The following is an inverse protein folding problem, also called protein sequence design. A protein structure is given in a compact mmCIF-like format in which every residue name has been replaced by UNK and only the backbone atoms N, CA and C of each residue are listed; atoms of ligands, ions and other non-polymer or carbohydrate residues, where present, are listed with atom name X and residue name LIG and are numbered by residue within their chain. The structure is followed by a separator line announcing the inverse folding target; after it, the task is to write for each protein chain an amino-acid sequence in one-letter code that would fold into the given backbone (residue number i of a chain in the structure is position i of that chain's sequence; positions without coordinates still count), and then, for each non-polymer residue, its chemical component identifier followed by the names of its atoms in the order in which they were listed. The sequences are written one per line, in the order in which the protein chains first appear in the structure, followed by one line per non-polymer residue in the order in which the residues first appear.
data_IF_758703279049
#
_entry.id   IF_758703279049
#
_cell.length_a   1.000
_cell.length_b   1.000
_cell.length_c   1.000
_cell.angle_alpha   90.00
_cell.angle_beta   90.00
_cell.angle_gamma   90.00
#
_symmetry.space_group_name_H-M   'P 1'
#
loop_
_entity.id
_entity.type
_entity.pdbx_description
1 polymer ?
#
# COMPACT_ATOMS: atom_id res chain seq x y z
N UNK A 1 -3.31 -8.64 0.02
CA UNK A 1 -3.65 -7.35 1.75
C UNK A 1 -4.58 -6.25 0.89
N UNK A 2 -5.50 -5.98 1.59
CA UNK A 2 -6.49 -5.04 1.43
C UNK A 2 -5.83 -3.90 1.69
N UNK A 3 -5.12 -3.88 2.78
CA UNK A 3 -4.54 -2.40 3.61
C UNK A 3 -3.16 -2.27 3.38
N UNK A 4 -2.36 -0.79 3.14
CA UNK A 4 -1.02 -0.88 3.28
C UNK A 4 -1.25 0.41 4.24
N UNK A 5 0.37 0.10 4.71
CA UNK A 5 0.72 1.46 6.19
C UNK A 5 1.62 2.67 5.19
N UNK A 6 1.11 3.67 5.48
CA UNK A 6 2.46 4.78 5.06
C UNK A 6 2.75 5.17 6.15
N UNK A 7 3.88 5.92 6.40
CA UNK A 7 4.54 6.59 6.91
C UNK A 7 5.76 7.76 6.24
N UNK A 8 5.04 8.88 6.22
CA UNK A 8 6.46 10.14 6.32
C UNK A 8 6.20 11.10 6.97
N UNK A 9 7.13 12.38 6.19
CA UNK A 9 7.33 13.16 6.88
C UNK A 9 6.73 14.84 6.17
N UNK A 10 5.93 15.49 7.21
CA UNK A 10 6.00 17.04 5.92
C UNK A 10 6.64 18.41 6.36
N UNK A 11 7.55 18.06 7.47
CA UNK A 11 8.67 18.93 7.14
C UNK A 11 10.32 17.81 6.78
N UNK A 12 10.91 18.83 6.70
CA UNK A 12 11.97 18.23 5.83
C UNK A 12 12.95 17.70 7.03
N UNK A 13 13.63 16.49 6.86
CA UNK A 13 14.54 15.46 7.96
C UNK A 13 16.09 16.04 7.86
N UNK A 14 16.63 16.73 6.15
CA UNK A 14 17.63 16.96 6.16
C UNK A 14 17.95 17.63 4.70
N UNK A 15 18.94 18.44 4.43
CA UNK A 15 18.98 18.74 2.80
C UNK A 15 19.08 18.25 1.97
N UNK A 16 19.52 16.99 2.21
CA UNK A 16 19.90 16.27 0.60
C UNK A 16 18.71 15.20 0.27
N UNK A 17 18.34 14.93 1.51
CA UNK A 17 16.56 14.33 1.13
C UNK A 17 15.59 14.30 1.86
N UNK A 18 15.04 15.55 1.79
CA UNK A 18 14.11 16.24 2.51
C UNK A 18 12.73 15.74 3.24
N UNK A 19 12.68 14.45 2.20
CA UNK A 19 11.06 13.28 1.96
C UNK A 19 11.83 11.99 2.22
N UNK A 20 11.31 11.28 3.19
CA UNK A 20 10.97 9.91 3.05
C UNK A 20 9.73 9.22 3.39
N UNK A 21 9.18 8.73 2.80
CA UNK A 21 7.84 7.77 2.93
C UNK A 21 8.10 6.49 2.80
N UNK A 22 7.62 5.80 3.98
CA UNK A 22 7.37 4.41 3.74
C UNK A 22 6.65 3.86 3.31
N UNK A 23 6.19 2.87 2.67
CA UNK A 23 5.12 2.40 2.35
C UNK A 23 5.33 0.71 2.22
N UNK A 24 4.22 0.22 3.56
CA UNK A 24 4.61 -0.98 4.08
C UNK A 24 3.04 -1.93 3.46
N UNK A 25 4.02 -3.33 3.07
CA UNK A 25 2.47 -4.19 2.37
C UNK A 25 2.27 -4.38 1.00
N UNK A 26 2.61 -3.47 0.03
CA UNK A 26 2.42 -3.46 -1.25
C UNK A 26 2.44 -4.98 -2.11
N UNK A 27 1.67 -5.41 -2.79
CA UNK A 27 2.03 -6.15 -3.80
C UNK A 27 2.88 -5.99 -4.87
N UNK A 28 3.61 -7.38 -5.34
CA UNK A 28 4.56 -7.13 -6.40
C UNK A 28 4.32 -6.28 -7.72
N UNK A 29 3.29 -6.59 -8.09
CA UNK A 29 2.43 -5.63 -9.30
C UNK A 29 2.61 -3.96 -8.82
N UNK A 30 2.15 -3.84 -7.93
CA UNK A 30 1.71 -2.33 -7.39
C UNK A 30 3.45 -1.73 -7.23
N UNK A 31 3.99 -2.44 -6.50
CA UNK A 31 5.59 -2.17 -6.66
C UNK A 31 6.32 -1.84 -7.71
N UNK A 32 6.00 -2.98 -8.73
CA UNK A 32 6.53 -2.51 -10.21
C UNK A 32 5.70 -1.34 -10.85
N UNK A 33 4.39 -0.75 -10.70
CA UNK A 33 4.07 0.19 -11.11
C UNK A 33 4.87 1.74 -10.87
N UNK A 34 4.95 1.55 -9.01
CA UNK A 34 5.62 2.63 -8.15
C UNK A 34 7.20 2.55 -8.19
N UNK A 35 7.91 2.25 -8.99
CA UNK A 35 9.37 2.06 -9.54
C UNK A 35 9.62 3.01 -9.98
N UNK A 36 8.99 4.33 -10.93
CA UNK A 36 9.46 5.16 -11.19
C UNK A 36 10.16 6.11 -10.41
N UNK A 37 9.36 5.70 -9.40
CA UNK A 37 9.62 7.12 -7.90
C UNK A 37 11.31 6.54 -7.23
N UNK A 38 11.81 7.79 -7.24
CA UNK A 38 13.38 7.53 -6.91
C UNK A 38 13.25 6.86 -5.07
N UNK A 39 13.62 5.51 -5.15
CA UNK A 39 13.18 4.90 -3.74
C UNK A 39 15.35 4.10 -2.98
N UNK A 40 15.35 3.77 -2.04
CA UNK A 40 16.80 3.21 -1.74
C UNK A 40 16.04 1.62 -0.78
N UNK A 41 14.98 1.43 -2.06
CA UNK A 41 14.52 -0.23 -1.78
C UNK A 41 13.81 -0.48 -0.10
N UNK A 42 14.18 -1.31 0.09
CA UNK A 42 13.20 -2.24 1.48
C UNK A 42 14.16 -1.98 2.26
N UNK A 43 13.17 -1.35 3.60
CA UNK A 43 14.02 -1.06 4.53
C UNK A 43 13.91 -2.67 5.80
N UNK A 44 13.31 -3.31 5.16
CA UNK A 44 12.45 -4.31 5.66
C UNK A 44 12.02 -5.58 4.84
N UNK A 45 11.52 -6.72 5.34
CA UNK A 45 10.69 -7.69 4.00
C UNK A 45 9.86 -7.03 3.58
N UNK A 46 8.68 -6.07 3.98
CA UNK A 46 7.73 -5.77 3.51
C UNK A 46 7.51 -4.18 3.06
N UNK A 47 8.62 -3.06 3.28
CA UNK A 47 8.80 -1.86 3.71
C UNK A 47 9.41 -1.19 2.61
N UNK A 48 9.08 -0.76 1.57
CA UNK A 48 10.08 0.49 0.56
C UNK A 48 10.09 1.72 1.03
N UNK A 49 11.27 2.22 0.82
CA UNK A 49 11.31 3.52 1.20
C UNK A 49 11.57 4.55 -0.25
N UNK A 50 10.17 5.40 -0.40
CA UNK A 50 10.65 6.73 -1.58
C UNK A 50 10.83 7.70 -1.27
N UNK A 51 11.87 8.65 -1.38
CA UNK A 51 12.44 9.66 -1.13
C UNK A 51 11.56 10.91 -2.32
N UNK A 52 10.25 10.69 -1.88
CA UNK A 52 9.13 11.55 -2.24
C UNK A 52 8.45 12.52 -1.50
N UNK A 53 7.54 13.50 -1.50
CA UNK A 53 6.92 13.93 -0.55
C UNK A 53 5.42 13.19 -0.47
N UNK A 54 5.06 13.30 1.22
CA UNK A 54 3.86 12.45 1.28
C UNK A 54 2.86 12.65 0.39
N UNK A 55 2.22 13.52 -0.21
CA UNK A 55 1.23 13.64 -1.05
C UNK A 55 1.18 13.39 -2.72
N UNK A 56 2.68 12.78 -2.73
CA UNK A 56 3.40 12.38 -4.55
C UNK A 56 3.11 10.47 -4.40
N UNK A 57 3.30 10.09 -3.17
CA UNK A 57 3.23 8.72 -2.40
C UNK A 57 1.44 8.47 -2.86
N UNK A 58 1.18 9.23 -2.22
CA UNK A 58 -0.31 8.74 -1.61
C UNK A 58 -1.04 8.97 -2.86
N UNK A 59 -1.22 9.83 -3.69
CA UNK A 59 -1.69 10.17 -5.16
C UNK A 59 -1.37 9.20 -5.93
N UNK A 60 -0.01 8.66 -6.44
CA UNK A 60 -0.01 7.34 -6.88
C UNK A 60 -0.49 5.79 -6.21
N UNK A 61 -0.45 6.12 -5.28
CA UNK A 61 -1.29 4.25 -4.14
C UNK A 61 -3.19 5.03 -4.95
N UNK A 62 -3.70 6.21 -4.50
CA UNK A 62 -5.16 5.99 -5.44
C UNK A 62 -4.71 5.96 -6.35
N UNK A 63 -4.47 6.33 -7.72
CA UNK A 63 -4.21 5.89 -8.94
C UNK A 63 -4.66 4.34 -9.15
N UNK A 64 -3.35 3.69 -7.95
CA UNK A 64 -3.60 2.29 -7.81
C UNK A 64 -4.71 1.65 -7.00
N UNK A 65 -5.98 2.46 -6.84
CA UNK A 65 -7.07 2.41 -6.05
C UNK A 65 -6.91 2.27 -4.68
N UNK A 66 -5.94 2.60 -4.16
CA UNK A 66 -6.24 2.64 -2.82
C UNK A 66 -6.74 3.95 -2.00
N UNK A 67 -7.58 3.99 -1.21
CA UNK A 67 -7.97 4.86 -0.39
C UNK A 67 -7.39 5.14 1.13
N UNK A 68 -7.75 6.42 1.30
CA UNK A 68 -6.94 7.00 2.69
C UNK A 68 -8.36 6.44 3.66
N UNK A 69 -8.11 5.71 4.15
CA UNK A 69 -9.10 5.07 5.47
C UNK A 69 -9.13 5.25 6.50
N UNK A 70 -7.72 5.55 7.10
CA UNK A 70 -7.38 6.74 8.13
C UNK A 70 -5.86 7.44 7.96
N UNK A 71 -5.62 8.62 9.48
CA UNK A 71 -4.52 9.30 9.37
C UNK A 71 -4.54 9.53 11.10
N UNK A 72 -3.02 9.48 11.31
CA UNK A 72 -2.31 9.36 12.58
C UNK A 72 -1.34 10.28 12.14
N UNK A 73 -0.97 10.93 13.38
CA UNK A 73 0.69 11.20 13.47
C UNK A 73 1.13 11.04 14.69
N UNK A 74 2.62 10.98 15.37
CA UNK A 74 2.92 10.73 16.48
C UNK A 74 4.44 12.20 16.18
N UNK A 75 4.58 12.52 17.52
CA UNK A 75 5.76 13.42 17.42
C UNK A 75 7.10 12.29 18.66
N UNK A 76 7.80 12.25 17.78
CA UNK A 76 9.23 11.79 18.11
C UNK A 76 10.46 12.63 18.83
N UNK A 77 10.17 13.79 18.33
CA UNK A 77 11.07 14.48 19.30
C UNK A 77 10.53 16.47 18.85
N UNK A 78 10.41 17.24 19.72
CA UNK A 78 10.59 18.58 19.57
C UNK A 78 11.27 18.31 17.95
N UNK A 79 9.55 19.03 17.06
CA UNK A 79 9.55 19.44 16.06
C UNK A 79 9.60 18.29 14.65
N UNK A 80 10.05 16.88 14.90
CA UNK A 80 10.27 16.02 13.95
C UNK A 80 8.87 15.39 14.54
N UNK A 81 7.45 15.54 13.35
CA UNK A 81 6.58 14.97 13.53
C UNK A 81 6.39 13.84 12.11
N UNK A 82 6.16 13.02 12.71
CA UNK A 82 5.85 11.71 11.61
C UNK A 82 4.16 11.65 11.97
N UNK A 83 3.90 11.42 10.25
CA UNK A 83 2.26 10.67 9.71
C UNK A 83 2.22 9.77 9.22
N UNK A 84 1.04 8.94 9.68
CA UNK A 84 1.04 7.71 9.10
C UNK A 84 -0.76 7.67 8.67
N UNK A 85 -0.56 7.23 7.02
CA UNK A 85 -1.92 7.14 6.66
C UNK A 85 -2.24 5.73 6.51
N UNK A 86 -3.11 4.88 6.61
CA UNK A 86 -3.81 3.74 6.32
C UNK A 86 -4.14 3.81 5.01
N UNK A 87 -4.29 3.02 4.15
CA UNK A 87 -4.99 2.99 3.07
C UNK A 87 -5.36 1.37 2.50
N UNK A 88 -6.15 1.33 1.82
CA UNK A 88 -7.12 0.12 1.71
C UNK A 88 -7.91 -0.02 0.49
N UNK A 89 -7.22 -1.01 -0.62
CA UNK A 89 -7.99 -1.01 -1.87
C UNK A 89 -8.97 -1.78 -1.62
N UNK A 90 -10.13 -1.88 -2.20
CA UNK A 90 -11.45 -2.64 -2.51
C UNK A 90 -10.97 -4.16 -3.35
N UNK A 91 -11.03 -5.04 -2.80
CA UNK A 91 -11.24 -6.13 -3.29
C UNK A 91 -12.54 -6.37 -4.29
N UNK A 92 -12.55 -7.13 -5.36
CA UNK A 92 -13.98 -7.73 -5.73
C UNK A 92 -13.70 -9.09 -4.89
N UNK A 93 -14.54 -9.60 -4.29
CA UNK A 93 -14.82 -10.73 -3.40
C UNK A 93 -14.72 -11.79 -5.20
N UNK A 94 -13.97 -13.23 -5.18
CA UNK A 94 -13.72 -14.10 -6.09
C UNK A 94 -15.34 -14.71 -6.19
N UNK A 95 -15.79 -14.80 -6.86
CA UNK A 95 -17.21 -15.08 -7.39
C UNK A 95 -17.06 -16.34 -6.92
N UNK A 96 -17.83 -16.88 -6.27
CA UNK A 96 -18.19 -18.59 -5.27
C UNK A 96 -17.92 -19.63 -6.87
N UNK A 97 -17.45 -20.19 -6.41
CA UNK A 97 -17.50 -21.58 -7.19
C UNK A 97 -18.39 -21.92 -7.17
N UNK A 98 -19.10 -22.09 -8.63
CA UNK A 98 -20.47 -22.79 -9.10
C UNK A 98 -19.96 -23.98 -8.70
N UNK A 99 -20.51 -24.89 -7.66
CA UNK A 99 -20.38 -26.35 -7.65
C UNK A 99 -21.67 -26.47 -8.37
N UNK A 100 -21.34 -27.05 -9.81
CA UNK A 100 -21.63 -27.89 -10.55
C UNK A 100 -22.16 -29.52 -10.22
N UNK A 101 -23.41 -29.53 -8.99
CA UNK A 101 -23.57 -30.67 -9.19
C UNK A 101 -24.46 -31.50 -10.45
N UNK A 102 -23.32 -32.23 -11.06
CA UNK A 102 -24.01 -32.96 -12.29
C UNK A 102 -24.23 -34.94 -11.11
N UNK A 103 -25.78 -34.09 -11.56
CA UNK A 103 -26.02 -35.28 -10.95
C UNK A 103 -26.17 -36.82 -12.07
N UNK A 104 -25.06 -37.59 -11.45
CA UNK A 104 -25.24 -38.91 -12.20
C UNK A 104 -26.21 -39.89 -12.42
N UNK A 105 -27.18 -39.73 -13.09
CA UNK A 105 -28.28 -40.61 -13.53
C UNK A 105 -27.75 -42.21 -14.10
N UNK A 106 -27.18 -42.86 -12.85
CA UNK A 106 -27.33 -44.20 -13.20
C UNK A 106 -28.32 -44.75 -14.13
N UNK A 107 -28.24 -44.93 -15.65
CA UNK A 107 -29.28 -45.58 -15.94
C UNK A 107 -28.93 -47.13 -15.98
N UNK A 108 -29.63 -48.22 -15.01
CA UNK A 108 -29.63 -49.66 -15.58
C UNK A 108 -30.68 -50.04 -16.16
N UNK A 109 -30.23 -50.07 -17.50
CA UNK A 109 -31.10 -51.45 -18.36
C UNK A 109 -30.14 -52.75 -18.99
#
# INVERSE_FOLDING_TARGET
MPYILVRGNLASYSHKYPWRVLVSGLKAADIEQLSRFTSIGYCDESTIVYLQHPCIILTALEVLGYKVVASSSTSIKQDYNEYMWTMRKEFSEPEPDTVVKTEVKHNEV
#
